data_IF_487205963535
#
_entry.id   IF_487205963535
#
_cell.length_a   1.000
_cell.length_b   1.000
_cell.length_c   1.000
_cell.angle_alpha   90.00
_cell.angle_beta   90.00
_cell.angle_gamma   90.00
#
_symmetry.space_group_name_H-M   'P 1'
#
loop_
_entity.id
_entity.type
_entity.pdbx_description
1 polymer ?
#
# COMPACT_ATOMS: atom_id res chain seq x y z
N UNK A 1 12.27 -39.21 -17.01
CA UNK A 1 12.01 -38.62 -17.44
C UNK A 1 10.44 -38.35 -17.11
N UNK A 2 9.39 -39.56 -16.85
CA UNK A 2 8.21 -39.55 -16.27
C UNK A 2 7.74 -38.42 -14.99
N UNK A 3 8.88 -38.47 -13.89
CA UNK A 3 8.28 -37.78 -12.81
C UNK A 3 8.08 -36.04 -12.76
N UNK A 4 8.17 -35.44 -13.96
CA UNK A 4 8.31 -33.74 -13.92
C UNK A 4 6.81 -33.82 -14.61
N UNK A 5 6.25 -34.97 -15.20
CA UNK A 5 4.86 -34.71 -16.20
C UNK A 5 4.13 -34.50 -15.21
N UNK A 6 3.89 -35.96 -14.39
CA UNK A 6 3.09 -35.87 -12.94
C UNK A 6 3.15 -34.34 -12.30
N UNK A 7 4.06 -33.53 -12.20
CA UNK A 7 3.86 -32.53 -11.18
C UNK A 7 3.63 -31.08 -11.77
N UNK A 8 3.54 -31.10 -13.50
CA UNK A 8 3.01 -30.34 -14.12
C UNK A 8 1.49 -30.13 -14.12
N UNK A 9 1.26 -31.43 -14.29
CA UNK A 9 -0.14 -32.20 -14.25
C UNK A 9 -1.31 -32.11 -12.94
N UNK A 10 -0.31 -31.92 -11.84
CA UNK A 10 -1.01 -31.36 -10.48
C UNK A 10 -1.28 -29.82 -10.38
N UNK A 11 0.06 -29.05 -10.52
CA UNK A 11 -0.06 -27.57 -10.85
C UNK A 11 -1.10 -27.03 -11.61
N UNK A 12 -1.16 -27.35 -12.99
CA UNK A 12 -2.25 -26.98 -13.40
C UNK A 12 -4.03 -27.43 -13.01
N UNK A 13 -4.03 -28.76 -12.20
CA UNK A 13 -5.39 -28.63 -11.80
C UNK A 13 -5.73 -28.50 -10.39
N UNK A 14 -4.48 -27.80 -9.77
CA UNK A 14 -4.57 -27.15 -8.96
C UNK A 14 -4.91 -25.72 -8.87
N UNK A 15 -4.45 -25.02 -9.80
CA UNK A 15 -4.17 -23.76 -10.56
C UNK A 15 -5.88 -23.52 -11.25
N UNK A 16 -6.34 -24.57 -12.18
CA UNK A 16 -7.78 -24.49 -12.31
C UNK A 16 -8.94 -24.50 -11.89
N UNK A 17 -8.48 -25.50 -10.40
CA UNK A 17 -9.35 -25.27 -9.21
C UNK A 17 -8.97 -24.59 -8.61
N UNK A 18 -7.69 -23.24 -8.08
CA UNK A 18 -8.26 -22.27 -7.71
C UNK A 18 -8.57 -21.23 -8.55
N UNK A 19 -8.79 -21.31 -10.00
CA UNK A 19 -9.18 -20.17 -10.68
C UNK A 19 -11.03 -20.65 -10.70
N UNK A 20 -11.67 -21.76 -10.75
CA UNK A 20 -12.65 -22.22 -10.20
C UNK A 20 -13.42 -22.16 -8.93
N UNK A 21 -12.45 -21.98 -8.16
CA UNK A 21 -12.90 -21.74 -6.70
C UNK A 21 -12.64 -20.08 -6.71
N UNK A 22 -11.95 -19.23 -6.99
CA UNK A 22 -11.72 -17.91 -6.98
C UNK A 22 -13.37 -17.24 -7.93
N UNK A 23 -13.67 -17.71 -8.43
CA UNK A 23 -15.17 -17.09 -9.46
C UNK A 23 -16.27 -17.30 -8.48
N UNK A 24 -15.74 -18.52 -7.05
CA UNK A 24 -17.45 -18.20 -5.57
C UNK A 24 -17.04 -17.20 -4.75
N UNK A 25 -17.86 -16.22 -5.28
CA UNK A 25 -18.11 -15.24 -4.09
C UNK A 25 -18.07 -15.56 -2.75
N UNK A 26 -18.36 -16.72 -2.11
CA UNK A 26 -18.37 -16.86 -1.12
C UNK A 26 -17.07 -17.72 -0.55
N UNK A 27 -16.59 -18.03 -1.63
CA UNK A 27 -14.71 -18.37 -0.94
C UNK A 27 -14.06 -17.07 -0.88
N UNK A 28 -14.29 -15.92 -1.75
CA UNK A 28 -13.68 -14.37 -1.78
C UNK A 28 -13.96 -13.59 -0.42
N UNK A 29 -15.46 -14.04 -0.36
CA UNK A 29 -15.50 -13.56 1.11
C UNK A 29 -14.66 -14.19 2.14
N UNK A 30 -14.68 -15.42 2.27
CA UNK A 30 -14.16 -16.13 3.34
C UNK A 30 -12.40 -15.77 3.33
N UNK A 31 -11.71 -15.85 2.06
CA UNK A 31 -10.82 -15.70 1.89
C UNK A 31 -10.25 -14.13 2.88
N UNK A 32 -11.10 -13.63 2.66
CA UNK A 32 -11.00 -11.44 3.48
C UNK A 32 -11.26 -12.08 4.07
N UNK A 33 -12.58 -12.84 5.19
CA UNK A 33 -12.88 -12.76 6.61
C UNK A 33 -11.75 -13.61 7.55
N UNK A 34 -10.97 -14.69 6.48
CA UNK A 34 -9.94 -15.38 7.01
C UNK A 34 -8.67 -14.28 7.67
N UNK A 35 -8.42 -13.42 6.57
CA UNK A 35 -7.46 -12.70 6.93
C UNK A 35 -7.57 -11.60 7.79
N UNK A 36 -8.99 -11.11 8.08
CA UNK A 36 -8.97 -10.36 8.81
C UNK A 36 -8.70 -10.62 10.36
N UNK A 37 -9.72 -12.82 10.61
CA UNK A 37 -9.33 -12.94 11.95
C UNK A 37 -7.67 -13.21 11.93
N UNK A 38 -7.19 -13.55 11.21
CA UNK A 38 -5.18 -13.18 11.11
C UNK A 38 -4.79 -12.45 11.80
N UNK A 39 -5.17 -11.36 11.34
CA UNK A 39 -4.61 -10.34 11.76
C UNK A 39 -5.33 -9.86 12.97
N UNK A 40 -6.32 -10.04 13.90
CA UNK A 40 -6.87 -9.57 14.70
C UNK A 40 -6.60 -10.58 15.75
N UNK A 41 -6.00 -11.91 15.30
CA UNK A 41 -5.18 -12.84 16.22
C UNK A 41 -3.80 -12.38 16.66
N UNK A 42 -3.39 -11.73 15.47
CA UNK A 42 -2.00 -11.11 15.64
C UNK A 42 -1.78 -10.09 16.49
N UNK A 43 -2.70 -8.69 16.18
CA UNK A 43 -2.86 -7.70 17.24
C UNK A 43 -3.22 -8.05 18.70
N UNK A 44 -3.90 -8.83 18.65
CA UNK A 44 -4.34 -9.43 20.00
C UNK A 44 -2.66 -10.30 21.06
N UNK A 45 -2.18 -11.13 20.44
CA UNK A 45 -0.92 -12.09 20.99
C UNK A 45 -0.52 -11.31 22.15
N UNK A 46 0.41 -10.05 21.92
CA UNK A 46 0.65 -9.59 22.87
C UNK A 46 0.25 -8.03 23.27
N UNK A 47 -1.00 -7.72 23.44
CA UNK A 47 -2.01 -6.89 24.05
C UNK A 47 -1.28 -5.73 24.61
N UNK A 48 -0.73 -5.04 24.28
CA UNK A 48 -0.38 -3.69 25.03
C UNK A 48 -1.03 -2.50 24.27
N UNK A 49 -1.97 -2.14 25.07
CA UNK A 49 -2.63 -0.79 23.99
C UNK A 49 -1.80 0.41 24.28
N UNK A 50 -1.08 0.64 25.11
CA UNK A 50 -0.37 1.93 25.70
C UNK A 50 -1.14 2.98 26.43
N UNK A 51 -0.90 3.98 26.66
CA UNK A 51 -1.45 4.92 27.72
C UNK A 51 -2.98 6.17 26.69
N UNK A 52 -4.13 5.55 27.62
CA UNK A 52 -4.88 6.32 26.55
C UNK A 52 -4.71 7.84 26.64
N UNK A 53 -3.89 8.70 27.83
CA UNK A 53 -3.74 9.86 27.78
C UNK A 53 -2.40 9.90 26.64
N UNK A 54 -1.80 9.58 26.80
CA UNK A 54 -0.58 9.86 25.81
C UNK A 54 -1.23 10.04 24.38
N UNK A 55 -1.72 9.14 23.99
CA UNK A 55 -3.24 8.62 22.82
C UNK A 55 -3.83 10.07 22.51
N UNK A 56 -4.39 10.88 23.28
CA UNK A 56 -5.16 12.13 23.50
C UNK A 56 -4.45 13.05 23.22
N UNK A 57 -3.46 13.10 24.09
CA UNK A 57 -2.09 14.58 23.91
C UNK A 57 -1.48 14.57 22.67
N UNK A 58 -1.12 13.30 21.84
CA UNK A 58 -0.91 12.89 20.44
C UNK A 58 -2.00 13.85 19.33
N UNK A 59 -2.95 13.40 19.63
CA UNK A 59 -4.39 13.96 18.75
C UNK A 59 -4.55 15.20 19.08
N UNK A 60 -4.55 15.58 20.37
CA UNK A 60 -4.87 17.07 20.57
C UNK A 60 -3.50 17.97 19.72
N UNK A 61 -2.53 17.35 19.53
CA UNK A 61 -1.03 18.25 19.25
C UNK A 61 -0.90 17.65 17.80
N UNK A 62 -1.59 16.82 17.13
CA UNK A 62 -1.40 16.81 15.67
C UNK A 62 -1.55 17.52 14.90
N UNK A 63 -1.03 18.15 14.47
CA UNK A 63 -0.86 19.47 13.40
C UNK A 63 -0.49 18.23 11.62
N UNK A 64 -2.01 18.94 11.01
CA UNK A 64 -2.17 18.10 9.48
C UNK A 64 -1.01 19.26 8.55
N UNK A 65 -0.42 20.03 9.23
CA UNK A 65 0.48 20.76 8.48
C UNK A 65 1.90 20.38 7.87
N UNK A 66 2.57 20.85 7.46
CA UNK A 66 3.75 20.62 6.69
C UNK A 66 4.88 20.36 8.36
N UNK A 67 4.35 20.48 9.45
CA UNK A 67 5.16 20.17 10.33
C UNK A 67 5.40 18.75 10.57
N UNK A 68 3.92 18.02 11.09
CA UNK A 68 4.52 16.74 11.09
C UNK A 68 4.63 15.83 10.50
N UNK A 69 4.73 16.36 8.85
CA UNK A 69 5.21 15.41 7.70
C UNK A 69 6.34 15.80 7.12
N UNK A 70 7.10 16.88 7.66
CA UNK A 70 8.27 17.09 6.91
C UNK A 70 9.95 16.08 7.18
N UNK A 71 10.01 15.83 6.38
CA UNK A 71 10.94 14.95 5.87
C UNK A 71 12.35 15.21 6.56
N UNK A 72 13.13 14.57 7.27
CA UNK A 72 14.28 15.08 7.90
C UNK A 72 15.42 15.29 6.31
N UNK A 73 16.22 15.89 6.08
CA UNK A 73 17.06 16.02 4.68
C UNK A 73 17.59 14.62 4.81
N UNK A 74 17.75 14.18 3.20
CA UNK A 74 17.88 13.10 2.51
C UNK A 74 19.19 13.42 2.41
N UNK A 75 20.11 12.39 2.94
CA UNK A 75 21.46 11.72 2.00
C UNK A 75 20.81 10.26 1.73
N UNK A 76 20.70 9.68 0.30
CA UNK A 76 20.47 8.67 -0.18
C UNK A 76 21.87 7.75 0.19
N UNK A 77 21.95 6.61 1.49
CA UNK A 77 23.50 6.17 1.80
C UNK A 77 23.66 5.18 1.05
N UNK A 78 22.45 4.36 0.44
CA UNK A 78 23.66 3.58 -0.97
C UNK A 78 22.93 3.26 -1.89
N UNK A 79 23.42 3.20 -2.85
CA UNK A 79 22.79 2.61 -4.18
C UNK A 79 22.90 1.04 -4.27
N UNK A 80 22.58 -0.12 -4.23
CA UNK A 80 22.87 -1.42 -4.15
C UNK A 80 22.48 -1.94 -5.52
N UNK A 81 22.95 -2.53 -6.60
CA UNK A 81 22.49 -2.78 -7.46
C UNK A 81 22.08 -4.76 -7.05
N UNK A 82 20.32 -4.80 -7.86
CA UNK A 82 19.74 -6.04 -6.83
C UNK A 82 20.09 -6.87 -8.78
N UNK A 83 19.63 -8.03 -7.93
CA UNK A 83 19.29 -9.38 -9.52
C UNK A 83 18.85 -8.86 -10.47
N UNK A 84 18.95 -8.98 -11.68
CA UNK A 84 17.90 -8.79 -13.08
C UNK A 84 16.77 -9.18 -12.85
N UNK A 85 15.64 -8.69 -12.86
CA UNK A 85 14.06 -9.10 -12.64
C UNK A 85 13.99 -9.61 -14.31
N UNK A 86 13.31 -10.84 -14.59
CA UNK A 86 12.83 -11.57 -15.99
C UNK A 86 11.48 -10.80 -16.46
N UNK A 87 11.38 -9.41 -16.59
CA UNK A 87 9.95 -9.02 -16.69
C UNK A 87 9.75 -9.87 -18.12
N UNK A 88 8.36 -9.69 -18.26
CA UNK A 88 8.10 -10.51 -20.05
C UNK A 88 7.66 -9.13 -20.97
N UNK A 89 8.72 -8.20 -20.69
CA UNK A 89 9.58 -7.59 -21.66
C UNK A 89 10.56 -8.57 -22.16
N UNK A 90 11.19 -8.14 -23.43
CA UNK A 90 12.14 -8.28 -24.13
C UNK A 90 13.27 -8.10 -23.41
N UNK A 91 13.60 -7.33 -22.35
CA UNK A 91 14.92 -6.63 -21.46
C UNK A 91 15.01 -6.79 -20.16
N UNK A 92 16.64 -7.55 -20.05
CA UNK A 92 16.93 -7.72 -18.94
C UNK A 92 16.54 -5.75 -17.95
N UNK A 93 15.75 -6.28 -16.69
CA UNK A 93 15.62 -5.10 -16.23
C UNK A 93 16.41 -4.93 -14.66
N UNK A 94 17.30 -3.82 -14.94
CA UNK A 94 18.11 -3.74 -13.49
C UNK A 94 17.66 -2.90 -12.59
N UNK A 95 17.51 -3.07 -11.05
CA UNK A 95 16.85 -2.68 -10.26
C UNK A 95 18.05 -2.53 -9.37
N UNK A 96 17.96 -0.87 -8.53
CA UNK A 96 18.63 -0.87 -7.24
C UNK A 96 18.33 -1.03 -6.32
N UNK A 97 18.77 -0.81 -5.10
CA UNK A 97 18.35 -0.36 -3.81
C UNK A 97 18.45 0.81 -3.42
N UNK A 98 17.53 1.95 -2.71
CA UNK A 98 17.93 3.25 -2.56
C UNK A 98 17.24 2.84 -0.54
N UNK A 99 18.55 3.74 -0.01
CA UNK A 99 18.38 3.31 1.15
C UNK A 99 18.42 5.13 1.81
N UNK A 100 17.85 5.25 3.16
CA UNK A 100 17.88 6.59 3.73
C UNK A 100 17.61 6.68 5.25
N UNK A 101 18.69 7.65 6.42
CA UNK A 101 17.45 7.12 7.53
C UNK A 101 16.47 7.67 7.50
N UNK A 102 15.33 6.41 8.35
CA UNK A 102 14.37 6.88 8.79
C UNK A 102 13.58 7.55 9.58
N UNK A 103 12.50 7.94 9.96
CA UNK A 103 12.31 8.36 10.87
C UNK A 103 11.72 7.45 11.99
N UNK A 104 11.17 6.21 11.49
CA UNK A 104 11.40 4.81 12.27
C UNK A 104 12.32 4.32 12.88
N UNK A 105 13.68 4.54 12.99
CA UNK A 105 14.83 4.10 13.39
C UNK A 105 14.65 4.10 15.02
N UNK A 106 14.39 3.23 15.54
CA UNK A 106 14.99 2.98 16.77
C UNK A 106 14.80 1.45 16.99
N UNK A 107 15.56 0.93 17.64
CA UNK A 107 15.63 -0.01 17.90
C UNK A 107 14.95 -1.59 17.17
N UNK A 108 13.46 -1.26 17.16
CA UNK A 108 12.49 -2.34 16.71
C UNK A 108 12.27 -2.38 15.49
N UNK A 109 12.34 -1.38 14.51
CA UNK A 109 12.48 -1.78 13.24
C UNK A 109 14.30 -2.15 12.39
N UNK A 110 13.88 -2.72 11.42
CA UNK A 110 15.09 -3.04 11.03
C UNK A 110 15.55 -2.23 9.89
N UNK A 111 16.71 -1.52 10.03
CA UNK A 111 17.29 -0.70 8.58
C UNK A 111 16.80 0.54 8.37
N UNK A 112 17.04 1.37 7.68
CA UNK A 112 16.74 2.33 6.98
C UNK A 112 15.29 2.56 6.34
N UNK A 113 15.00 3.63 5.70
CA UNK A 113 13.87 3.29 5.00
C UNK A 113 14.37 2.90 3.06
N UNK A 114 13.57 1.78 2.63
CA UNK A 114 14.08 1.24 1.72
C UNK A 114 13.14 1.44 0.43
N UNK A 115 13.67 1.61 -0.49
CA UNK A 115 12.79 1.73 -2.42
C UNK A 115 14.25 0.89 -3.22
N UNK A 116 12.91 0.47 -4.10
CA UNK A 116 13.82 -0.42 -5.24
C UNK A 116 13.40 0.36 -6.39
N UNK A 117 14.19 1.06 -7.11
CA UNK A 117 14.46 1.72 -8.32
C UNK A 117 14.83 0.70 -9.37
N UNK A 118 13.82 0.85 -10.37
CA UNK A 118 13.89 0.47 -11.86
C UNK A 118 13.90 1.40 -12.97
N UNK A 119 15.36 2.19 -13.01
CA UNK A 119 15.49 3.22 -13.67
C UNK A 119 16.13 3.28 -15.06
N UNK A 120 14.71 3.48 -16.34
CA UNK A 120 14.76 3.24 -17.40
C UNK A 120 15.57 4.57 -18.36
N UNK A 121 15.79 5.55 -17.92
CA UNK A 121 16.16 6.85 -18.70
C UNK A 121 16.85 7.72 -17.36
N UNK A 122 17.62 8.80 -17.62
CA UNK A 122 18.14 9.62 -16.78
C UNK A 122 16.98 10.41 -16.08
N UNK A 123 17.10 10.98 -14.74
CA UNK A 123 16.34 11.39 -13.75
C UNK A 123 15.53 13.13 -14.62
N UNK A 124 16.44 13.34 -14.71
CA UNK A 124 16.26 14.68 -15.83
C UNK A 124 15.00 14.65 -16.94
N UNK A 125 13.94 15.34 -16.72
CA UNK A 125 12.87 15.25 -17.64
C UNK A 125 12.32 14.03 -18.13
N UNK A 126 12.26 12.87 -17.36
CA UNK A 126 11.87 11.56 -17.20
C UNK A 126 10.41 12.07 -16.44
N UNK A 127 9.59 10.82 -16.49
CA UNK A 127 8.50 10.16 -16.06
C UNK A 127 8.56 9.56 -14.93
N UNK A 128 8.30 9.76 -14.14
CA UNK A 128 8.56 8.53 -12.53
C UNK A 128 6.88 8.47 -12.16
N UNK A 129 6.64 6.91 -11.73
CA UNK A 129 5.68 6.09 -10.92
C UNK A 129 6.72 5.83 -9.88
N UNK A 130 5.75 6.19 -8.91
CA UNK A 130 6.05 6.06 -7.29
C UNK A 130 5.17 4.75 -6.67
N UNK A 131 5.36 3.98 -6.88
CA UNK A 131 4.65 2.40 -6.28
C UNK A 131 4.16 1.66 -4.87
N UNK A 132 3.36 1.98 -4.05
CA UNK A 132 3.21 2.04 -2.91
C UNK A 132 2.50 0.19 -2.70
N UNK A 133 2.63 -0.72 -2.37
CA UNK A 133 2.29 -1.77 -1.98
C UNK A 133 1.47 -1.75 -1.05
N UNK A 134 0.33 -2.82 -0.86
CA UNK A 134 -0.42 -2.91 0.32
C UNK A 134 0.21 -3.92 1.70
N UNK A 135 -0.31 -3.74 2.66
CA UNK A 135 -0.36 -4.57 3.74
C UNK A 135 0.32 -5.46 3.75
N UNK A 136 1.18 -6.61 3.84
CA UNK A 136 1.24 -7.90 3.77
C UNK A 136 1.68 -8.38 2.69
N UNK A 137 2.36 -8.02 2.14
CA UNK A 137 2.96 -7.96 0.66
C UNK A 137 4.62 -8.55 1.39
N UNK A 138 4.62 -9.83 0.92
CA UNK A 138 6.20 -10.54 0.76
C UNK A 138 6.84 -10.85 -0.27
N UNK A 139 7.79 -10.51 -0.20
CA UNK A 139 9.03 -11.22 -1.74
C UNK A 139 7.97 -11.93 -2.48
N UNK A 140 7.61 -12.86 -2.32
CA UNK A 140 6.68 -13.61 -2.71
C UNK A 140 5.66 -13.12 -3.88
N UNK A 141 4.46 -12.55 -2.62
CA UNK A 141 3.39 -12.00 -3.64
C UNK A 141 3.90 -10.38 -4.58
N UNK A 142 5.12 -9.90 -4.49
CA UNK A 142 5.64 -9.11 -4.71
C UNK A 142 5.97 -9.88 -6.33
N UNK A 143 6.25 -10.90 -6.76
CA UNK A 143 6.79 -11.25 -7.74
C UNK A 143 5.07 -11.11 -8.77
N UNK A 144 4.06 -11.34 -8.36
CA UNK A 144 2.67 -11.21 -8.87
C UNK A 144 2.41 -9.57 -9.65
N UNK A 145 3.11 -8.71 -8.95
CA UNK A 145 2.89 -7.62 -8.84
C UNK A 145 3.32 -6.57 -9.99
N UNK A 146 4.75 -7.88 -10.57
CA UNK A 146 5.55 -7.34 -11.78
C UNK A 146 4.51 -7.19 -12.99
N UNK A 147 3.46 -7.88 -13.00
CA UNK A 147 2.45 -7.93 -14.10
C UNK A 147 2.51 -5.99 -14.64
N UNK A 148 1.79 -5.27 -13.60
CA UNK A 148 1.96 -3.85 -13.39
C UNK A 148 3.01 -2.85 -13.96
N UNK A 149 4.28 -3.37 -13.44
CA UNK A 149 5.50 -2.86 -13.86
C UNK A 149 5.74 -2.88 -15.16
N UNK A 150 5.16 -3.94 -16.20
CA UNK A 150 5.60 -4.01 -17.45
C UNK A 150 4.92 -2.92 -18.42
N UNK A 151 3.96 -2.20 -18.21
CA UNK A 151 3.26 -1.49 -18.78
C UNK A 151 4.14 -0.22 -18.78
N UNK A 152 4.34 -0.18 -17.50
CA UNK A 152 5.34 1.53 -17.06
C UNK A 152 6.24 1.31 -17.69
N UNK A 153 6.51 0.10 -18.07
CA UNK A 153 8.46 0.12 -17.97
C UNK A 153 8.38 0.56 -19.73
N UNK A 154 7.58 -0.50 -20.51
CA UNK A 154 7.27 -0.16 -21.84
C UNK A 154 6.61 1.76 -22.17
N UNK A 155 5.90 2.01 -21.35
CA UNK A 155 5.92 3.32 -21.66
C UNK A 155 7.01 4.24 -21.30
N UNK A 156 8.04 3.57 -21.10
CA UNK A 156 9.03 4.44 -20.08
C UNK A 156 9.62 5.24 -19.21
N UNK A 157 8.54 4.76 -18.54
CA UNK A 157 8.29 5.09 -17.15
C UNK A 157 9.59 4.78 -15.89
N UNK A 158 10.27 5.70 -15.15
CA UNK A 158 10.97 5.16 -14.27
C UNK A 158 10.13 4.69 -12.68
N UNK A 159 10.99 3.84 -12.19
CA UNK A 159 9.53 3.06 -11.36
C UNK A 159 10.84 3.29 -9.84
N UNK A 160 10.06 3.79 -8.85
CA UNK A 160 10.57 3.88 -8.16
C UNK A 160 9.31 3.21 -6.37
N UNK A 161 9.82 1.62 -6.04
CA UNK A 161 8.87 1.15 -5.18
C UNK A 161 9.36 1.39 -3.83
N UNK A 162 8.44 1.63 -3.08
CA UNK A 162 8.43 1.78 -1.39
C UNK A 162 8.55 0.38 -0.86
N UNK A 163 9.13 0.59 -0.16
CA UNK A 163 9.06 -0.76 0.58
C UNK A 163 8.35 -0.91 2.10
N UNK A 164 7.35 -0.65 2.63
CA UNK A 164 6.75 -0.59 3.73
C UNK A 164 7.67 -1.38 5.04
N UNK A 165 7.73 -0.14 6.27
CA UNK A 165 8.39 -1.44 7.52
C UNK A 165 8.05 -2.70 7.72
N UNK A 166 8.27 -3.65 8.08
CA UNK A 166 7.71 -5.17 8.26
C UNK A 166 7.99 -6.38 7.00
N UNK A 167 7.79 -5.56 5.72
CA UNK A 167 7.82 -5.79 4.68
C UNK A 167 8.70 -6.30 3.66
N UNK A 168 8.63 -7.15 3.03
CA UNK A 168 10.16 -7.73 1.85
C UNK A 168 11.49 -7.73 2.77
N UNK A 169 12.20 -6.88 2.20
CA UNK A 169 13.85 -7.16 2.72
C UNK A 169 13.65 -5.75 4.11
N UNK A 170 12.40 -5.55 4.25
CA UNK A 170 12.26 -4.96 6.20
C UNK A 170 11.50 -5.90 6.99
N UNK A 171 11.28 -7.03 6.39
CA UNK A 171 10.35 -8.04 7.23
C UNK A 171 11.80 -8.58 8.19
N UNK A 172 10.89 -8.59 9.44
CA UNK A 172 12.26 -9.35 10.60
C UNK A 172 11.65 -10.95 10.35
N UNK A 173 13.41 -11.38 10.37
CA UNK A 173 13.44 -12.54 9.93
C UNK A 173 12.15 -13.90 11.43
N UNK A 174 12.11 -14.69 10.55
CA UNK A 174 10.58 -15.41 10.76
C UNK A 174 9.33 -15.00 11.03
N UNK A 175 9.11 -13.76 10.77
CA UNK A 175 7.66 -13.27 11.14
C UNK A 175 7.18 -13.08 9.34
N UNK A 176 5.72 -12.67 10.01
CA UNK A 176 4.87 -12.68 8.46
C UNK A 176 4.96 -11.42 7.90
N UNK A 177 5.20 -11.50 6.86
CA UNK A 177 5.05 -9.54 6.24
C UNK A 177 3.69 -8.84 6.38
N UNK A 178 4.31 -7.82 6.90
CA UNK A 178 3.62 -6.75 7.65
C UNK A 178 3.68 -6.66 9.01
N UNK A 179 3.68 -8.17 9.72
CA UNK A 179 3.77 -8.09 11.32
C UNK A 179 4.43 -6.87 12.38
N UNK A 180 3.99 -6.06 13.12
CA UNK A 180 4.54 -5.44 13.20
C UNK A 180 4.42 -3.68 13.03
N UNK A 181 3.84 -3.44 11.83
CA UNK A 181 3.51 -2.55 11.51
C UNK A 181 1.57 -2.07 12.30
N UNK A 182 0.95 -3.22 12.24
CA UNK A 182 -0.23 -3.06 13.13
C UNK A 182 0.27 -3.79 14.40
N UNK A 183 0.21 -3.26 15.53
CA UNK A 183 0.34 -3.53 17.10
C UNK A 183 -1.51 -3.12 18.02
N UNK A 184 -1.28 -3.54 19.07
CA UNK A 184 -2.52 -3.31 20.05
C UNK A 184 -2.29 -1.72 20.46
N UNK A 185 -0.97 -1.27 19.74
CA UNK A 185 -0.86 0.50 20.22
C UNK A 185 -1.39 1.05 19.77
N UNK A 186 -3.06 1.99 19.63
CA UNK A 186 -3.20 2.82 18.08
C UNK A 186 -2.13 4.02 18.34
N UNK A 187 -1.62 4.59 19.36
CA UNK A 187 -0.82 5.80 19.41
C UNK A 187 0.35 5.40 18.29
N UNK A 188 1.05 3.89 18.70
CA UNK A 188 2.39 3.52 17.54
C UNK A 188 1.90 3.30 15.96
N UNK A 189 0.51 2.82 16.21
CA UNK A 189 0.09 2.38 14.93
C UNK A 189 -0.06 3.55 13.78
N UNK A 190 -0.38 5.10 14.30
CA UNK A 190 -0.97 6.43 13.70
C UNK A 190 0.97 6.69 13.85
N UNK A 191 1.31 6.71 14.64
CA UNK A 191 3.10 7.24 14.53
C UNK A 191 3.49 6.59 13.07
N UNK A 192 3.86 5.30 13.15
CA UNK A 192 4.14 4.42 12.20
C UNK A 192 3.34 4.49 10.09
N UNK A 193 2.37 4.71 10.48
CA UNK A 193 1.66 4.86 9.05
C UNK A 193 1.82 6.48 9.13
N UNK A 194 2.17 7.58 9.92
CA UNK A 194 2.56 9.09 9.79
C UNK A 194 3.73 8.84 8.89
N UNK A 195 5.08 8.27 9.55
CA UNK A 195 6.40 8.09 9.53
C UNK A 195 6.38 7.00 7.95
N UNK A 196 5.51 6.39 7.84
CA UNK A 196 5.72 5.79 6.53
C UNK A 196 5.16 6.59 5.29
N UNK A 197 4.56 7.70 5.49
CA UNK A 197 4.13 9.10 4.37
C UNK A 197 5.16 10.07 4.27
N UNK A 198 6.09 10.67 5.67
CA UNK A 198 7.80 10.87 5.56
C UNK A 198 8.25 9.99 4.60
N UNK A 199 8.94 8.91 4.85
CA UNK A 199 9.27 8.41 3.96
C UNK A 199 9.44 8.37 2.61
N UNK A 200 7.96 8.31 1.81
CA UNK A 200 7.55 8.52 1.12
C UNK A 200 7.61 10.37 0.46
N UNK A 201 7.40 10.89 1.33
CA UNK A 201 7.66 12.57 1.09
C UNK A 201 9.21 12.77 0.53
N UNK A 202 9.63 12.34 1.77
CA UNK A 202 11.28 12.31 1.43
C UNK A 202 11.76 11.79 -0.19
N UNK A 203 11.36 10.59 -0.46
CA UNK A 203 11.73 10.61 -1.93
C UNK A 203 10.81 10.98 -3.26
N UNK A 204 9.57 11.48 -2.81
CA UNK A 204 9.59 12.77 -3.94
C UNK A 204 10.13 13.92 -3.70
N UNK A 205 10.51 14.28 -3.18
CA UNK A 205 10.75 15.83 -2.55
C UNK A 205 12.41 15.72 -3.42
N UNK A 206 13.31 14.43 -3.34
CA UNK A 206 14.18 13.88 -3.84
C UNK A 206 14.27 13.65 -5.38
N UNK A 207 13.11 13.25 -5.50
CA UNK A 207 12.90 13.34 -7.18
C UNK A 207 12.47 14.50 -7.48
N UNK A 208 11.51 15.32 -7.64
CA UNK A 208 11.62 16.40 -7.54
C UNK A 208 12.76 17.52 -7.76
N UNK A 209 14.06 17.51 -6.78
CA UNK A 209 15.53 18.23 -6.92
C UNK A 209 16.20 17.46 -7.69
N UNK A 210 15.84 16.29 -8.50
CA UNK A 210 16.27 16.22 -10.12
C UNK A 210 15.61 16.30 -11.06
N UNK A 211 15.00 17.16 -11.06
CA UNK A 211 14.14 17.80 -11.85
C UNK A 211 13.65 16.41 -12.92
N UNK A 212 12.52 16.01 -12.12
CA UNK A 212 11.93 14.86 -13.48
C UNK A 212 10.87 15.62 -13.74
N UNK A 213 10.14 15.12 -14.90
CA UNK A 213 9.06 15.98 -15.93
C UNK A 213 7.86 15.78 -15.41
N UNK A 214 7.56 14.49 -14.33
CA UNK A 214 6.41 13.94 -13.48
C UNK A 214 6.20 12.88 -12.85
N UNK A 215 5.62 12.73 -11.65
CA UNK A 215 5.69 12.27 -10.91
C UNK A 215 4.23 11.62 -10.42
N UNK A 216 3.87 10.36 -10.40
CA UNK A 216 2.42 9.46 -10.76
C UNK A 216 2.91 8.95 -9.61
N UNK A 217 1.30 8.26 -9.01
CA UNK A 217 1.83 7.55 -8.12
C UNK A 217 0.71 6.27 -8.18
N UNK A 218 1.11 4.84 -7.80
CA UNK A 218 -0.08 3.80 -7.70
C UNK A 218 0.27 3.31 -6.15
N UNK A 219 -0.54 2.81 -5.76
CA UNK A 219 -1.24 2.78 -4.49
C UNK A 219 -2.54 1.37 -4.39
N UNK A 220 -1.95 0.23 -3.68
CA UNK A 220 -3.01 -1.12 -3.62
C UNK A 220 -3.15 -1.13 -1.97
N UNK A 221 -4.39 -0.71 -1.56
CA UNK A 221 -5.04 -1.16 -0.33
C UNK A 221 -4.34 0.17 0.43
N UNK A 222 -3.64 -0.57 1.52
CA UNK A 222 -2.65 0.44 2.45
C UNK A 222 -2.00 1.33 2.09
N UNK A 223 -1.30 0.57 0.83
CA UNK A 223 -0.09 1.79 -0.11
C UNK A 223 -1.63 3.00 -0.91
N UNK A 224 -2.73 2.46 -0.87
CA UNK A 224 -3.76 3.58 -1.75
C UNK A 224 -4.40 4.76 -0.30
N UNK A 225 -4.10 3.87 0.63
CA UNK A 225 -4.33 5.67 1.77
C UNK A 225 -2.94 6.07 1.66
N UNK A 226 -1.71 5.77 2.03
CA UNK A 226 -0.47 6.25 1.90
C UNK A 226 -0.55 7.56 0.74
N UNK A 227 -0.62 7.06 -0.63
CA UNK A 227 -0.63 7.79 -1.78
C UNK A 227 -1.55 8.59 -1.64
N UNK A 228 -3.25 8.72 -0.81
CA UNK A 228 -3.83 9.67 -1.11
C UNK A 228 -3.59 10.59 0.19
N UNK A 229 -3.14 10.28 1.33
CA UNK A 229 -2.35 11.04 2.40
C UNK A 229 -1.17 11.49 1.54
N UNK A 230 -0.24 11.69 1.22
CA UNK A 230 0.77 11.98 0.21
C UNK A 230 0.50 13.01 -0.48
N UNK A 231 -0.38 12.49 -1.38
CA UNK A 231 -1.21 13.50 -2.63
C UNK A 231 -1.65 15.10 -1.68
N UNK A 232 -2.22 14.77 -0.82
CA UNK A 232 -3.26 15.77 0.21
C UNK A 232 -1.81 16.90 0.80
N UNK A 233 -0.72 16.72 0.41
CA UNK A 233 1.03 17.24 0.88
C UNK A 233 1.86 17.97 -0.29
N UNK A 234 1.36 17.19 -1.31
CA UNK A 234 2.01 17.23 -2.28
C UNK A 234 1.53 17.24 -3.63
N UNK A 235 2.08 17.70 -4.76
CA UNK A 235 1.03 18.00 -6.15
C UNK A 235 1.62 16.29 -7.05
N UNK A 236 1.00 15.92 -7.56
CA UNK A 236 1.15 14.65 -8.58
C UNK A 236 0.20 15.22 -9.48
N UNK A 237 0.92 14.12 -10.74
CA UNK A 237 0.14 14.29 -11.74
C UNK A 237 -0.75 13.19 -11.95
N UNK A 238 -0.41 12.24 -11.65
CA UNK A 238 -2.23 10.99 -11.41
C UNK A 238 -1.67 9.80 -10.27
N UNK A 239 -2.90 9.28 -10.48
CA UNK A 239 -2.83 8.34 -8.85
C UNK A 239 -3.72 7.86 -9.58
N UNK A 240 -3.47 6.44 -9.64
CA UNK A 240 -3.86 4.84 -9.69
C UNK A 240 -3.95 4.32 -8.10
N UNK A 241 -5.04 3.95 -8.13
CA UNK A 241 -5.34 3.21 -6.63
C UNK A 241 -6.40 2.07 -6.83
N UNK A 242 -5.75 1.15 -6.22
CA UNK A 242 -6.70 -0.46 -5.92
C UNK A 242 -6.67 -0.88 -4.29
N UNK A 243 -7.64 -0.98 -4.05
CA UNK A 243 -8.96 -1.28 -3.63
C UNK A 243 -8.11 -0.30 -2.53
N UNK A 244 -8.21 1.03 -1.93
CA UNK A 244 -7.92 1.96 -1.50
C UNK A 244 -7.99 1.71 -0.03
N UNK A 245 -7.30 1.68 1.04
CA UNK A 245 -8.40 1.92 2.26
C UNK A 245 -8.15 2.93 2.52
N UNK A 246 -9.73 3.44 2.60
CA UNK A 246 -10.38 4.76 2.65
C UNK A 246 -9.99 5.29 4.07
N UNK A 247 -10.66 4.57 4.78
CA UNK A 247 -11.25 4.72 6.19
C UNK A 247 -10.46 3.85 7.60
N UNK A 248 -9.55 3.90 7.95
CA UNK A 248 -9.37 3.19 8.94
C UNK A 248 -9.72 2.70 10.33
N UNK A 249 -11.48 3.66 10.43
CA UNK A 249 -12.22 3.27 11.50
C UNK A 249 -12.72 2.22 11.28
N UNK A 250 -12.75 1.78 10.03
CA UNK A 250 -13.25 0.25 9.73
C UNK A 250 -12.74 -0.59 10.59
N UNK A 251 -11.51 -1.34 10.90
CA UNK A 251 -10.84 -1.21 12.04
C UNK A 251 -11.23 -1.44 13.52
N UNK A 252 -11.90 -0.45 13.32
CA UNK A 252 -12.38 -0.42 15.25
C UNK A 252 -13.70 -0.62 15.27
N UNK A 253 -14.52 -1.73 14.78
CA UNK A 253 -15.77 -2.51 14.40
C UNK A 253 -15.76 -2.92 16.26
N UNK A 254 -16.69 -3.45 16.76
CA UNK A 254 -17.21 -4.69 17.67
C UNK A 254 -16.21 -5.97 17.09
N UNK A 255 -16.46 -6.03 15.74
CA UNK A 255 -15.88 -7.65 15.27
C UNK A 255 -14.59 -7.40 14.91
N UNK A 256 -13.53 -6.08 15.86
CA UNK A 256 -12.34 -6.28 15.26
C UNK A 256 -11.72 -6.04 16.87
N UNK A 257 -11.19 -5.45 16.93
CA UNK A 257 -10.17 -4.90 18.57
C UNK A 257 -10.39 -3.94 19.43
N UNK A 258 -11.60 -3.38 18.77
CA UNK A 258 -12.31 -2.59 19.97
C UNK A 258 -12.73 -2.56 21.29
N UNK A 259 -13.53 -3.88 21.08
CA UNK A 259 -13.87 -4.39 22.47
C UNK A 259 -12.50 -4.02 23.58
N UNK A 260 -11.57 -4.81 23.07
CA UNK A 260 -10.10 -4.91 24.16
C UNK A 260 -9.68 -3.61 24.56
N UNK A 261 -9.75 -2.81 24.10
CA UNK A 261 -9.22 -1.55 23.90
C UNK A 261 -10.35 -0.75 25.03
N UNK A 262 -11.72 -0.86 24.95
CA UNK A 262 -13.02 -0.28 25.69
C UNK A 262 -12.10 -0.92 27.24
N UNK A 263 -12.25 -2.33 26.83
CA UNK A 263 -12.02 -3.25 28.56
C UNK A 263 -10.84 -2.68 29.00
N UNK A 264 -9.71 -2.07 28.02
CA UNK A 264 -8.33 -1.64 28.72
C UNK A 264 -8.71 0.15 29.42
N UNK A 265 -9.96 0.68 29.03
CA UNK A 265 -9.86 2.08 29.85
C UNK A 265 -9.89 2.85 28.50
N UNK A 266 -9.64 2.55 27.18
CA UNK A 266 -9.95 3.68 26.28
C UNK A 266 -11.51 3.63 25.76
N UNK A 267 -11.86 5.37 25.47
CA UNK A 267 -12.92 5.75 24.72
C UNK A 267 -13.10 5.47 23.16
N UNK A 268 -14.31 5.21 23.13
CA UNK A 268 -14.41 4.67 21.42
C UNK A 268 -14.48 5.64 20.67
N UNK A 269 -14.16 7.16 21.09
CA UNK A 269 -14.64 8.08 20.19
C UNK A 269 -12.94 8.88 20.12
N UNK A 270 -12.48 8.54 21.69
CA UNK A 270 -10.71 8.01 21.45
C UNK A 270 -10.33 7.26 20.41
N UNK A 271 -10.30 6.26 20.61
CA UNK A 271 -10.11 5.37 19.43
C UNK A 271 -10.54 6.07 18.22
N UNK A 272 -12.25 5.87 17.55
CA UNK A 272 -12.15 6.74 16.18
C UNK A 272 -11.46 8.32 16.01
N UNK A 273 -11.01 8.81 16.73
CA UNK A 273 -10.74 10.06 16.53
C UNK A 273 -9.18 9.93 16.03
N UNK A 274 -8.38 8.87 16.72
CA UNK A 274 -7.11 8.43 16.85
C UNK A 274 -6.89 7.82 15.07
N UNK A 275 -7.66 6.86 14.55
CA UNK A 275 -7.44 6.46 12.99
C UNK A 275 -8.29 7.22 12.28
N UNK A 276 -8.75 8.32 12.50
CA UNK A 276 -9.12 9.28 11.77
C UNK A 276 -8.21 10.40 11.43
N UNK A 277 -7.32 10.17 12.01
CA UNK A 277 -6.26 10.92 11.77
C UNK A 277 -5.07 10.25 10.70
N UNK A 278 -5.23 8.95 9.88
CA UNK A 278 -4.84 8.79 8.95
C UNK A 278 -5.99 8.05 8.29
N UNK A 279 -6.95 8.18 8.05
CA UNK A 279 -7.77 8.01 7.16
C UNK A 279 -8.23 8.95 6.04
N UNK A 280 -7.67 8.36 4.79
CA UNK A 280 -7.84 9.30 3.96
C UNK A 280 -9.18 10.14 3.47
N UNK A 281 -10.12 9.61 3.99
CA UNK A 281 -11.73 10.14 3.48
C UNK A 281 -11.48 11.44 4.71
N UNK A 282 -10.87 12.21 5.28
CA UNK A 282 -10.57 13.32 6.04
C UNK A 282 -9.44 13.92 4.94
N UNK A 283 -8.79 13.56 4.49
CA UNK A 283 -7.76 14.89 3.54
C UNK A 283 -8.33 15.20 2.02
N UNK A 284 -8.39 16.32 1.93
CA UNK A 284 -8.68 17.27 0.68
C UNK A 284 -7.70 16.28 -0.55
N UNK A 285 -8.16 16.37 -1.35
CA UNK A 285 -8.06 15.48 -2.61
C UNK A 285 -6.71 17.03 -3.86
N UNK A 286 -5.74 17.12 -3.67
CA UNK A 286 -4.87 18.39 -4.26
C UNK A 286 -4.97 18.20 -6.03
N UNK A 287 -5.31 16.88 -6.22
CA UNK A 287 -5.06 16.42 -8.00
C UNK A 287 -6.56 16.60 -8.27
N UNK A 288 -6.68 16.71 -9.42
CA UNK A 288 -8.15 16.89 -10.27
C UNK A 288 -8.48 15.58 -10.57
N UNK A 289 -9.52 15.28 -10.16
CA UNK A 289 -10.60 13.78 -9.95
C UNK A 289 -10.60 13.52 -11.52
N UNK A 290 -10.08 14.01 -12.81
CA UNK A 290 -10.09 13.40 -13.64
C UNK A 290 -8.87 12.37 -14.26
N UNK A 291 -7.66 12.63 -13.08
CA UNK A 291 -6.40 12.27 -13.00
C UNK A 291 -6.15 10.84 -12.04
N UNK A 292 -7.35 10.62 -11.57
CA UNK A 292 -7.49 9.76 -10.59
C UNK A 292 -8.13 8.52 -11.02
N UNK A 293 -7.62 7.45 -11.19
CA UNK A 293 -8.59 6.38 -10.91
C UNK A 293 -8.49 5.05 -9.88
N UNK A 294 -9.63 4.47 -9.39
CA UNK A 294 -10.26 4.16 -8.54
C UNK A 294 -10.68 2.47 -9.03
N UNK A 295 -9.84 1.72 -8.35
CA UNK A 295 -10.43 -0.26 -8.90
C UNK A 295 -11.01 -0.61 -7.77
N UNK A 296 -11.80 -1.25 -7.60
CA UNK A 296 -12.45 -1.66 -6.16
C UNK A 296 -12.96 -2.88 -6.97
N UNK A 297 -12.78 -3.85 -5.28
CA UNK A 297 -13.41 -5.25 -5.44
C UNK A 297 -15.06 -5.04 -4.79
N UNK A 298 -15.74 -5.76 -5.98
CA UNK A 298 -16.92 -5.65 -5.14
C UNK A 298 -17.66 -6.52 -3.62
N UNK A 299 -17.03 -7.46 -3.61
CA UNK A 299 -16.78 -8.48 -2.61
C UNK A 299 -16.14 -8.08 -1.56
N UNK A 300 -15.13 -6.94 -1.50
CA UNK A 300 -14.13 -6.82 0.02
C UNK A 300 -14.51 -6.30 0.96
N UNK A 301 -14.33 -7.23 1.79
CA UNK A 301 -14.51 -7.64 3.11
C UNK A 301 -13.81 -6.56 4.03
N UNK A 302 -12.78 -5.95 3.69
CA UNK A 302 -11.71 -5.13 4.39
C UNK A 302 -12.06 -3.26 4.18
N UNK A 303 -12.51 -3.50 2.94
CA UNK A 303 -12.61 -1.99 1.99
C UNK A 303 -13.89 -2.11 1.51
N UNK A 304 -15.09 -1.99 1.94
CA UNK A 304 -16.83 -2.49 1.76
C UNK A 304 -16.89 -1.35 0.58
N UNK A 305 -17.25 -1.98 -0.72
CA UNK A 305 -17.43 -0.99 -1.80
C UNK A 305 -18.31 -0.06 -1.43
N UNK A 306 -19.19 -0.16 -0.63
CA UNK A 306 -20.37 1.14 -0.55
C UNK A 306 -19.39 2.10 0.17
N UNK A 307 -18.15 2.19 0.54
CA UNK A 307 -17.34 3.41 1.02
C UNK A 307 -16.61 3.82 -0.27
N UNK A 308 -16.02 3.08 -0.52
CA UNK A 308 -15.49 3.42 -2.13
C UNK A 308 -16.52 3.96 -2.89
N UNK A 309 -17.26 4.09 -3.32
CA UNK A 309 -18.59 4.42 -4.19
C UNK A 309 -18.81 6.26 -3.48
N UNK A 310 -19.13 6.02 -2.31
CA UNK A 310 -19.12 7.39 -1.62
C UNK A 310 -18.04 8.37 -2.05
N UNK A 311 -17.13 7.41 -1.93
CA UNK A 311 -15.93 8.62 -1.63
C UNK A 311 -15.56 9.01 -2.94
N UNK A 312 -15.79 8.23 -4.07
CA UNK A 312 -15.99 8.28 -5.29
C UNK A 312 -17.04 9.82 -5.88
N UNK A 313 -18.27 9.53 -5.70
CA UNK A 313 -19.28 10.65 -5.41
C UNK A 313 -18.96 11.52 -5.09
N UNK A 314 -18.13 11.50 -3.60
CA UNK A 314 -18.43 13.36 -2.88
C UNK A 314 -16.92 13.33 -3.77
N UNK A 315 -15.69 13.36 -4.31
CA UNK A 315 -15.20 13.33 -4.92
C UNK A 315 -15.07 13.69 -6.63
N UNK A 316 -16.02 13.49 -6.63
CA UNK A 316 -16.08 13.59 -8.61
C UNK A 316 -15.57 12.90 -9.29
N UNK A 317 -14.80 11.63 -8.77
CA UNK A 317 -14.07 11.27 -9.44
C UNK A 317 -14.79 9.51 -10.18
N UNK A 318 -14.78 9.76 -11.75
CA UNK A 318 -15.43 9.27 -12.75
C UNK A 318 -14.62 8.21 -12.80
N UNK A 319 -13.41 8.02 -13.13
CA UNK A 319 -12.58 6.35 -13.65
C UNK A 319 -12.52 5.73 -12.37
N UNK A 320 -13.46 4.90 -12.24
CA UNK A 320 -14.04 4.16 -11.40
C UNK A 320 -14.49 2.52 -11.86
N UNK A 321 -14.05 1.61 -11.73
CA UNK A 321 -14.05 0.11 -11.86
C UNK A 321 -14.48 -0.39 -10.90
N UNK A 322 -15.02 -1.40 -10.73
CA UNK A 322 -15.59 -2.41 -10.22
C UNK A 322 -15.45 -4.05 -10.66
N UNK A 323 -14.92 -5.00 -9.84
CA UNK A 323 -14.34 -6.01 -10.72
C UNK A 323 -15.21 -6.95 -9.24
N UNK A 324 -15.77 -8.13 -10.06
CA UNK A 324 -16.26 -8.89 -9.14
C UNK A 324 -15.49 -10.50 -8.32
N UNK A 325 -14.19 -9.04 -7.69
CA UNK A 325 -13.70 -10.32 -6.88
C UNK A 325 -13.68 -9.39 -5.42
N UNK A 326 -12.97 -10.12 -4.20
CA UNK A 326 -12.59 -10.13 -2.92
C UNK A 326 -11.71 -9.39 -2.94
N UNK A 327 -11.13 -8.76 -1.70
CA UNK A 327 -9.99 -7.82 -1.43
C UNK A 327 -8.73 -8.25 -1.96
N UNK A 328 -8.08 -9.80 -1.51
CA UNK A 328 -7.37 -10.42 -2.39
C UNK A 328 -6.84 -10.88 -3.49
N UNK A 329 -8.46 -11.04 -3.82
CA UNK A 329 -8.46 -11.65 -5.29
C UNK A 329 -8.61 -10.88 -6.53
N UNK A 330 -8.52 -9.66 -6.14
CA UNK A 330 -8.87 -8.71 -7.24
C UNK A 330 -7.42 -8.60 -8.25
N UNK A 331 -6.18 -9.40 -7.51
CA UNK A 331 -4.71 -9.17 -8.10
C UNK A 331 -5.03 -10.48 -9.28
N UNK A 332 -5.65 -11.28 -9.66
CA UNK A 332 -6.48 -12.61 -10.18
C UNK A 332 -7.24 -12.06 -11.25
N UNK A 333 -7.80 -10.81 -11.28
CA UNK A 333 -8.67 -10.29 -12.68
C UNK A 333 -7.89 -9.46 -13.79
N UNK A 334 -7.63 -10.57 -15.07
CA UNK A 334 -7.03 -9.50 -15.75
C UNK A 334 -7.36 -8.08 -16.53
N UNK A 335 -8.55 -7.61 -16.46
CA UNK A 335 -9.25 -6.84 -16.60
C UNK A 335 -8.69 -5.45 -15.68
N UNK A 336 -8.27 -5.44 -14.69
CA UNK A 336 -8.07 -4.75 -13.33
C UNK A 336 -6.55 -4.10 -14.24
N UNK A 337 -5.84 -5.32 -14.85
CA UNK A 337 -4.33 -5.04 -15.89
C UNK A 337 -4.41 -3.98 -16.47
N UNK A 338 -5.94 -4.63 -17.49
CA UNK A 338 -5.87 -3.74 -18.87
C UNK A 338 -6.47 -2.43 -18.55
N UNK A 339 -7.41 -2.27 -17.54
CA UNK A 339 -7.98 -1.05 -17.27
C UNK A 339 -7.11 -0.13 -16.80
N UNK A 340 -5.69 -0.71 -15.60
CA UNK A 340 -4.86 -0.21 -15.53
C UNK A 340 -4.00 0.77 -16.95
N UNK A 341 -3.71 -0.14 -17.48
CA UNK A 341 -2.89 0.11 -19.02
C UNK A 341 -3.71 1.45 -19.68
N UNK A 342 -4.71 1.12 -19.36
CA UNK A 342 -5.71 2.09 -20.80
C UNK A 342 -5.34 3.61 -20.01
N UNK A 343 -5.70 3.57 -18.11
CA UNK A 343 -5.59 4.56 -18.10
C UNK A 343 -4.04 5.31 -18.17
N UNK A 344 -3.14 4.33 -17.97
CA UNK A 344 -1.66 5.02 -18.00
C UNK A 344 -1.56 5.55 -19.60
N UNK A 345 -1.88 5.22 -20.49
CA UNK A 345 -1.88 5.39 -21.93
C UNK A 345 -2.34 6.82 -22.18
N UNK A 346 -3.90 6.88 -21.28
CA UNK A 346 -4.74 8.05 -21.32
C UNK A 346 -4.25 9.50 -20.86
N UNK A 347 -2.93 9.31 -20.20
CA UNK A 347 -2.53 9.79 -19.52
C UNK A 347 -1.23 11.06 -20.45
N UNK A 348 -0.49 10.71 -21.40
CA UNK A 348 -0.12 10.88 -22.80
C UNK A 348 -1.07 11.88 -23.44
#
# INVERSE_FOLDING_TARGET
MFGRCLSLKRYIIYLLLFLTLTSCTSIQINIDKTSLKKNKKQILKDFSPGDPEDLRNYIENFDLNEKTFIPKSVELKSIKALNTWHIRTKKDINYKKWTFDSPFYNSDIPGDALFYVMQQKPWVNSRVILWIPGFGVSNMAFNFLKKFFTSEIEEGYNIVIYIPPYHMDRQKKGESAGSGLLSSNPLDNIKKMVNSVKELRTVYRYLENKKVQSISMWGGSMGGAFALMLQSLEKFDHLSLMIPVLDWNSFTTPESVLPQYLEAGFDKNLIQAAYALISPVNYKLSIPPVRIQIEAAEFDQLNPIKKTKNYCNVNNIKKFNIYPSGHATILLYKDVYRDYEKFLLSLQ
#
